data_IF_212239165428
#
_entry.id   IF_212239165428
#
_cell.length_a   1.000
_cell.length_b   1.000
_cell.length_c   1.000
_cell.angle_alpha   90.00
_cell.angle_beta   90.00
_cell.angle_gamma   90.00
#
_symmetry.space_group_name_H-M   'P 1'
#
loop_
_entity.id
_entity.type
_entity.pdbx_description
1 polymer ?
#
# COMPACT_ATOMS: atom_id res chain seq x y z
N UNK A 1 -14.59 -19.13 0.43
CA UNK A 1 -14.83 -16.98 0.67
C UNK A 1 -13.29 -16.91 0.59
N UNK A 2 -12.87 -17.02 -1.01
CA UNK A 2 -11.24 -16.43 -0.93
C UNK A 2 -10.84 -14.60 -0.59
N UNK A 3 -9.82 -14.56 0.15
CA UNK A 3 -9.36 -13.38 1.19
C UNK A 3 -9.30 -12.50 -0.02
N UNK A 4 -9.62 -12.07 -1.04
CA UNK A 4 -10.19 -11.38 -2.07
C UNK A 4 -11.35 -10.54 -1.69
N UNK A 5 -12.32 -11.11 -1.48
CA UNK A 5 -13.70 -11.09 -0.99
C UNK A 5 -13.66 -10.03 0.40
N UNK A 6 -12.51 -10.51 0.65
CA UNK A 6 -12.85 -10.09 2.28
C UNK A 6 -11.48 -8.30 1.76
N UNK A 7 -10.32 -8.88 1.17
CA UNK A 7 -9.93 -7.41 0.69
C UNK A 7 -10.46 -6.29 0.44
N UNK A 8 -11.53 -6.89 -0.78
CA UNK A 8 -12.23 -5.43 -1.39
C UNK A 8 -13.34 -5.42 -0.48
N UNK A 9 -14.42 -5.72 0.34
CA UNK A 9 -14.79 -5.52 1.53
C UNK A 9 -14.50 -4.35 2.52
N UNK A 10 -13.17 -4.22 2.72
CA UNK A 10 -13.01 -3.68 3.54
C UNK A 10 -12.26 -2.27 2.80
N UNK A 11 -12.39 -2.20 1.51
CA UNK A 11 -11.67 -0.78 0.64
C UNK A 11 -10.48 -0.94 0.86
N UNK A 12 -9.73 -1.78 0.95
CA UNK A 12 -8.37 -1.46 1.11
C UNK A 12 -7.83 -1.61 -0.52
N UNK A 13 -8.61 -1.30 -1.61
CA UNK A 13 -8.06 -1.66 -3.21
C UNK A 13 -8.52 0.21 -4.10
N UNK A 14 -9.90 0.91 -3.10
CA UNK A 14 -10.42 1.71 -3.90
C UNK A 14 -9.37 3.28 -3.69
N UNK A 15 -8.33 3.01 -3.47
CA UNK A 15 -7.72 4.32 -2.68
C UNK A 15 -6.22 5.10 -3.69
N UNK A 16 -6.45 4.92 -4.75
CA UNK A 16 -5.23 4.62 -5.83
C UNK A 16 -5.41 6.08 -6.40
N UNK A 17 -6.09 7.36 -5.98
CA UNK A 17 -5.96 8.48 -6.47
C UNK A 17 -4.60 8.83 -6.50
N UNK A 18 -4.22 9.60 -7.71
CA UNK A 18 -2.87 10.28 -7.74
C UNK A 18 -2.90 11.37 -6.76
N UNK A 19 -2.14 11.31 -5.45
CA UNK A 19 -1.99 12.02 -4.55
C UNK A 19 -0.48 12.37 -5.03
N UNK A 20 -0.26 13.57 -5.33
CA UNK A 20 0.34 14.47 -6.25
C UNK A 20 1.59 14.06 -4.52
N UNK A 21 2.93 13.71 -5.30
CA UNK A 21 3.92 13.39 -4.45
C UNK A 21 4.57 14.31 -3.99
N UNK A 22 4.04 15.66 -3.61
CA UNK A 22 4.38 16.85 -2.69
C UNK A 22 3.27 16.97 -1.39
N UNK A 23 2.34 16.29 -1.43
CA UNK A 23 1.04 16.49 -0.44
C UNK A 23 1.43 17.01 0.98
N UNK A 24 2.67 15.92 1.46
CA UNK A 24 3.58 15.87 2.89
C UNK A 24 4.05 16.52 2.63
N UNK A 25 4.95 17.80 1.90
CA UNK A 25 5.39 19.03 2.23
C UNK A 25 4.60 20.43 2.78
N UNK A 26 3.62 20.37 2.96
CA UNK A 26 2.70 20.87 3.37
C UNK A 26 3.10 21.06 5.37
N UNK A 27 3.47 22.55 5.60
CA UNK A 27 4.49 22.67 6.43
C UNK A 27 3.58 22.21 8.05
N UNK A 28 2.54 22.45 7.91
CA UNK A 28 1.73 21.89 8.75
C UNK A 28 1.73 20.50 9.43
N UNK A 29 1.43 19.59 8.36
CA UNK A 29 1.56 18.32 8.19
C UNK A 29 2.60 18.04 8.38
N UNK A 30 3.77 18.38 7.87
CA UNK A 30 5.32 17.76 7.99
C UNK A 30 5.63 18.51 9.52
N UNK A 31 5.60 19.42 9.85
CA UNK A 31 5.97 19.93 11.67
C UNK A 31 5.07 18.53 12.43
N UNK A 32 3.84 18.15 12.43
CA UNK A 32 3.04 17.58 12.33
C UNK A 32 3.36 15.79 12.53
N UNK A 33 3.95 15.44 11.42
CA UNK A 33 4.60 13.97 10.93
C UNK A 33 5.60 13.78 11.68
N UNK A 34 6.76 14.74 11.86
CA UNK A 34 8.28 14.88 12.22
C UNK A 34 7.66 14.27 14.12
N UNK A 35 6.70 14.51 14.92
CA UNK A 35 6.76 14.51 16.15
C UNK A 35 5.43 12.98 16.15
N UNK A 36 5.04 12.86 15.26
CA UNK A 36 4.17 11.70 15.39
C UNK A 36 5.02 10.66 15.21
N UNK A 37 5.51 10.08 16.25
CA UNK A 37 6.62 8.07 16.29
C UNK A 37 5.66 7.23 15.68
N UNK A 38 5.89 6.46 14.64
CA UNK A 38 5.37 4.95 14.22
C UNK A 38 6.01 3.63 15.09
N UNK A 39 7.18 4.10 15.19
CA UNK A 39 8.08 3.01 16.29
C UNK A 39 9.37 4.27 16.77
N UNK A 40 9.82 3.94 18.07
CA UNK A 40 10.78 4.45 18.51
C UNK A 40 11.83 5.34 17.57
N UNK A 41 12.38 4.53 16.57
CA UNK A 41 13.11 4.97 15.62
C UNK A 41 12.95 5.50 14.13
N UNK A 42 11.50 5.55 14.06
CA UNK A 42 11.03 5.88 12.35
C UNK A 42 10.00 7.02 13.19
N UNK A 43 10.00 8.51 12.79
CA UNK A 43 8.95 9.21 12.31
C UNK A 43 7.95 8.76 10.84
N UNK A 44 6.38 9.22 11.46
CA UNK A 44 5.48 9.41 10.40
C UNK A 44 6.45 9.64 8.86
N UNK A 45 7.13 11.22 9.33
CA UNK A 45 7.02 11.91 8.00
C UNK A 45 8.84 11.16 7.39
N UNK A 46 9.37 10.18 7.87
CA UNK A 46 10.68 9.90 7.76
C UNK A 46 9.90 8.67 6.61
N UNK A 47 8.64 7.54 7.36
CA UNK A 47 7.62 6.65 7.30
C UNK A 47 7.58 6.63 5.59
N UNK A 48 6.86 8.00 5.44
CA UNK A 48 6.09 8.62 4.14
C UNK A 48 7.02 8.65 3.10
N UNK A 49 8.15 8.69 3.69
CA UNK A 49 9.17 8.86 2.34
C UNK A 49 10.27 7.80 1.84
N UNK A 50 9.81 6.83 2.38
CA UNK A 50 10.90 5.57 2.20
C UNK A 50 10.31 5.09 0.82
N UNK A 51 11.05 4.20 0.25
CA UNK A 51 10.11 3.26 -0.42
C UNK A 51 9.43 2.16 -0.07
N UNK A 52 8.49 1.61 -0.59
CA UNK A 52 7.43 0.61 0.13
C UNK A 52 8.17 -0.81 0.60
N UNK A 53 9.65 -0.82 -0.14
CA UNK A 53 10.25 -2.20 0.05
C UNK A 53 10.86 -2.18 1.04
N UNK A 54 11.60 -0.85 1.82
CA UNK A 54 12.57 -0.88 2.91
C UNK A 54 11.26 -0.11 3.99
N UNK A 55 10.07 0.34 3.67
CA UNK A 55 8.93 0.56 4.80
C UNK A 55 8.90 -0.31 5.11
N UNK A 56 8.32 -1.48 4.30
CA UNK A 56 7.75 -2.86 4.67
C UNK A 56 9.10 -3.34 5.58
N UNK A 57 10.29 -3.26 5.56
CA UNK A 57 11.59 -3.93 6.35
C UNK A 57 11.43 -3.43 7.75
N UNK A 58 10.95 -2.26 8.13
CA UNK A 58 11.33 -1.03 9.07
C UNK A 58 9.64 -1.09 10.48
N UNK A 59 8.94 -1.50 9.36
CA UNK A 59 7.14 -1.74 10.40
C UNK A 59 6.50 -2.56 10.04
N UNK A 60 6.19 -3.30 10.69
CA UNK A 60 5.22 -4.40 10.19
C UNK A 60 3.51 -3.91 10.50
N UNK A 61 2.67 -4.41 9.56
CA UNK A 61 1.32 -4.09 9.92
C UNK A 61 0.59 -3.86 11.10
N UNK A 62 1.52 -4.44 12.50
CA UNK A 62 0.58 -4.49 13.63
C UNK A 62 1.08 -2.99 13.62
N UNK A 63 2.37 -2.65 14.01
CA UNK A 63 2.90 -1.45 14.20
C UNK A 63 1.76 0.10 13.67
N UNK A 64 1.49 -0.13 12.17
CA UNK A 64 0.95 0.67 11.71
C UNK A 64 -0.39 1.00 12.08
N UNK A 65 -1.02 -0.44 12.64
CA UNK A 65 -2.43 -0.41 12.85
C UNK A 65 -2.88 -0.16 14.16
N UNK A 66 -1.46 -0.36 15.00
CA UNK A 66 -1.34 0.14 16.94
C UNK A 66 -1.49 2.13 16.01
N UNK A 67 -0.32 2.51 15.33
CA UNK A 67 -0.16 4.48 15.10
C UNK A 67 -1.40 4.80 15.16
N UNK A 68 -2.34 4.01 13.71
CA UNK A 68 -3.60 4.74 12.73
C UNK A 68 -4.55 4.90 14.34
N UNK A 69 -4.62 3.86 14.75
CA UNK A 69 -5.06 3.56 16.06
C UNK A 69 -5.35 4.97 16.81
N UNK A 70 -3.99 4.89 17.33
CA UNK A 70 -3.31 6.00 18.30
C UNK A 70 -3.76 7.59 17.93
N UNK A 71 -3.42 7.49 16.39
CA UNK A 71 -3.32 8.77 15.48
C UNK A 71 -5.41 9.19 15.56
N UNK A 72 -5.74 8.46 15.05
CA UNK A 72 -7.13 8.81 14.76
C UNK A 72 -8.02 9.11 16.19
N UNK A 73 -7.55 8.74 17.16
CA UNK A 73 -8.17 9.28 18.61
C UNK A 73 -7.32 10.58 18.97
N UNK A 74 -6.29 11.18 18.35
CA UNK A 74 -5.98 12.35 18.45
C UNK A 74 -6.90 13.54 17.71
N UNK A 75 -7.72 13.79 18.60
CA UNK A 75 -8.75 14.59 17.94
C UNK A 75 -7.75 15.57 16.99
N UNK A 76 -8.43 15.84 15.27
CA UNK A 76 -7.82 17.39 14.78
C UNK A 76 -8.43 17.47 13.86
N UNK A 77 -8.44 19.05 13.27
CA UNK A 77 -8.88 19.62 11.93
C UNK A 77 -8.56 19.31 10.80
N UNK A 78 -7.59 17.87 10.41
CA UNK A 78 -7.30 17.69 9.04
C UNK A 78 -7.52 16.13 8.69
N UNK A 79 -8.66 15.81 8.87
CA UNK A 79 -9.49 14.77 8.15
C UNK A 79 -9.50 14.02 6.86
N UNK A 80 -8.86 15.27 5.88
CA UNK A 80 -8.70 14.78 4.83
C UNK A 80 -7.09 14.64 4.73
N UNK A 81 -6.20 15.10 5.18
CA UNK A 81 -4.71 15.20 5.26
C UNK A 81 -4.19 13.75 5.63
N UNK A 82 -4.97 13.43 6.84
CA UNK A 82 -5.05 11.94 7.46
C UNK A 82 -5.27 10.67 6.66
N UNK A 83 -6.53 11.56 6.12
CA UNK A 83 -6.67 10.26 5.18
C UNK A 83 -6.41 9.97 3.96
N UNK A 84 -5.82 10.52 3.31
CA UNK A 84 -4.43 10.53 2.46
C UNK A 84 -3.58 10.13 3.22
N UNK A 85 -3.08 10.47 3.94
CA UNK A 85 -1.79 9.87 5.05
C UNK A 85 -2.00 8.13 4.97
N UNK A 86 -3.45 8.07 5.46
CA UNK A 86 -3.52 6.37 6.32
C UNK A 86 -3.64 5.67 4.92
N UNK A 87 -4.03 6.14 3.50
CA UNK A 87 -4.40 5.63 2.09
C UNK A 87 -2.92 5.41 1.98
N UNK A 88 -1.78 6.49 1.88
CA UNK A 88 -0.77 6.03 1.21
C UNK A 88 0.35 5.35 2.08
N UNK A 89 0.59 5.12 3.20
CA UNK A 89 0.71 4.33 4.54
C UNK A 89 0.30 2.77 3.80
N UNK A 90 -1.11 2.73 3.79
CA UNK A 90 -1.51 1.56 3.38
C UNK A 90 -0.98 0.51 2.66
N UNK A 91 -1.17 1.62 1.09
CA UNK A 91 -0.31 0.55 0.06
C UNK A 91 0.91 0.50 0.19
N UNK A 92 1.84 1.70 0.88
CA UNK A 92 3.58 1.00 0.93
C UNK A 92 3.21 -0.05 1.73
N UNK A 93 2.43 -0.11 2.69
CA UNK A 93 2.88 -1.49 3.46
C UNK A 93 1.91 -2.92 3.37
N UNK A 94 1.14 -2.57 2.24
CA UNK A 94 0.47 -4.28 1.33
C UNK A 94 1.38 -4.29 0.07
N UNK A 95 1.92 -2.97 -0.51
CA UNK A 95 2.61 -3.64 -1.86
C UNK A 95 3.16 -4.54 -2.10
N UNK A 96 4.27 -4.77 -1.37
CA UNK A 96 5.00 -6.34 -1.23
C UNK A 96 4.03 -7.45 -0.95
N UNK A 97 3.19 -7.24 -0.03
CA UNK A 97 2.44 -8.44 -0.02
C UNK A 97 1.27 -9.07 -1.58
N UNK A 98 1.01 -7.95 -2.19
CA UNK A 98 0.08 -8.22 -3.70
C UNK A 98 1.25 -7.95 -4.56
N UNK A 99 2.45 -7.69 -4.85
CA UNK A 99 3.41 -8.00 -5.44
C UNK A 99 3.81 -9.56 -5.82
N UNK A 100 3.66 -10.43 -4.48
CA UNK A 100 3.70 -11.73 -4.35
C UNK A 100 3.23 -12.08 -4.54
N UNK A 101 1.90 -12.07 -4.44
CA UNK A 101 0.82 -12.51 -4.95
C UNK A 101 0.31 -11.97 -6.09
N UNK A 102 0.29 -11.40 -6.81
CA UNK A 102 0.37 -11.26 -8.20
C UNK A 102 0.91 -11.51 -8.93
N UNK A 103 2.22 -12.30 -9.10
CA UNK A 103 3.46 -12.77 -9.44
C UNK A 103 2.38 -14.03 -10.42
N UNK A 104 2.25 -15.36 -10.19
CA UNK A 104 2.23 -16.27 -10.48
C UNK A 104 0.48 -16.04 -11.49
N UNK A 105 -0.47 -14.78 -10.89
CA UNK A 105 -1.00 -14.88 -11.52
C UNK A 105 -1.31 -14.26 -13.31
N UNK A 106 -0.16 -13.14 -12.85
CA UNK A 106 0.50 -12.27 -14.17
C UNK A 106 1.29 -13.12 -14.85
N UNK A 107 2.35 -14.13 -14.92
CA UNK A 107 2.70 -14.94 -15.27
C UNK A 107 2.03 -16.23 -16.18
N UNK A 108 0.76 -16.61 -15.57
CA UNK A 108 -0.37 -17.22 -16.62
C UNK A 108 -1.22 -16.07 -17.36
N UNK A 109 -1.29 -15.29 -16.76
CA UNK A 109 -2.31 -14.47 -18.00
C UNK A 109 -0.99 -14.05 -19.20
N UNK A 110 -0.14 -13.65 -19.00
CA UNK A 110 0.99 -13.57 -20.33
C UNK A 110 1.39 -14.72 -20.63
N UNK A 111 0.84 -16.04 -20.33
CA UNK A 111 1.51 -17.45 -20.77
C UNK A 111 2.48 -17.63 -21.38
N UNK A 112 3.63 -17.34 -19.85
CA UNK A 112 4.58 -17.35 -19.49
C UNK A 112 5.80 -16.97 -20.56
N UNK A 113 5.23 -15.63 -21.61
CA UNK A 113 5.87 -15.27 -22.52
C UNK A 113 6.81 -14.52 -22.52
N UNK A 114 6.87 -13.90 -20.90
CA UNK A 114 8.35 -13.38 -20.22
C UNK A 114 8.73 -13.99 -19.18
N UNK A 115 10.16 -13.80 -19.25
CA UNK A 115 10.96 -14.12 -18.22
C UNK A 115 9.92 -13.37 -16.84
N UNK A 116 10.48 -14.51 -15.32
CA UNK A 116 10.20 -14.48 -14.54
C UNK A 116 10.83 -12.44 -13.64
N UNK A 117 12.05 -12.39 -14.50
CA UNK A 117 12.41 -11.10 -13.91
C UNK A 117 12.01 -9.97 -14.76
N UNK A 118 11.22 -10.17 -15.58
CA UNK A 118 10.89 -9.19 -16.01
C UNK A 118 9.18 -8.73 -15.78
N UNK A 119 8.92 -9.97 -15.37
CA UNK A 119 7.24 -9.63 -14.42
C UNK A 119 7.57 -9.30 -13.28
N UNK A 120 8.55 -9.50 -12.42
CA UNK A 120 8.47 -8.74 -11.23
C UNK A 120 8.87 -7.89 -11.79
N UNK A 121 9.69 -7.38 -12.63
CA UNK A 121 9.69 -5.73 -12.98
C UNK A 121 8.59 -4.66 -13.55
N UNK A 122 7.78 -4.88 -14.20
CA UNK A 122 6.51 -4.72 -14.49
C UNK A 122 5.70 -4.88 -13.30
N UNK A 123 5.06 -5.88 -12.29
CA UNK A 123 4.59 -5.94 -10.86
C UNK A 123 5.07 -4.63 -10.18
N UNK A 124 6.58 -4.05 -10.26
CA UNK A 124 6.93 -3.53 -9.41
C UNK A 124 6.71 -2.12 -9.66
N UNK A 125 5.97 -1.64 -10.95
CA UNK A 125 5.50 -0.62 -11.35
C UNK A 125 4.02 -0.40 -11.02
N UNK A 126 3.28 -1.60 -10.72
CA UNK A 126 1.55 -1.43 -10.94
C UNK A 126 1.36 -1.40 -9.61
N UNK A 127 0.49 0.24 -9.24
CA UNK A 127 -0.21 0.47 -7.91
C UNK A 127 -0.96 -1.30 -7.21
N UNK A 128 -1.34 -1.11 -5.82
CA UNK A 128 -1.69 -2.38 -5.60
C UNK A 128 -3.26 -2.51 -6.20
N UNK A 129 -4.06 -1.52 -6.43
CA UNK A 129 -5.58 -1.93 -7.02
C UNK A 129 -5.08 -2.46 -8.82
N UNK A 130 -3.92 -2.46 -9.40
CA UNK A 130 -3.62 -3.12 -10.30
C UNK A 130 -2.83 -4.54 -10.49
N UNK A 131 -2.19 -4.60 -9.49
CA UNK A 131 -1.90 -6.11 -8.76
C UNK A 131 -2.63 -7.29 -8.67
N UNK A 132 -4.13 -6.20 -8.03
CA UNK A 132 -5.23 -6.92 -7.51
C UNK A 132 -6.27 -7.54 -8.55
N UNK A 133 -6.07 -6.43 -9.99
CA UNK A 133 -7.03 -6.24 -10.70
C UNK A 133 -6.23 -8.12 -11.78
N UNK A 134 -5.55 -7.82 -11.81
CA UNK A 134 -4.33 -9.23 -12.07
C UNK A 134 -4.74 -10.52 -11.26
N UNK A 135 -4.63 -10.49 -9.83
CA UNK A 135 -5.35 -11.64 -9.60
C UNK A 135 -6.51 -12.01 -9.89
N UNK A 136 -7.57 -11.20 -9.97
CA UNK A 136 -9.15 -11.16 -10.18
C UNK A 136 -8.92 -11.63 -11.61
N UNK A 137 -8.52 -10.84 -12.79
CA UNK A 137 -8.48 -11.89 -13.99
C UNK A 137 -7.78 -12.95 -14.26
N UNK A 138 -7.50 -13.51 -13.67
CA UNK A 138 -6.74 -14.97 -13.16
C UNK A 138 -7.66 -16.28 -12.75
N UNK A 139 -8.50 -15.64 -11.71
CA UNK A 139 -9.70 -16.30 -11.04
C UNK A 139 -10.96 -16.47 -12.68
N UNK A 140 -10.69 -15.55 -13.61
CA UNK A 140 -11.74 -15.82 -14.38
C UNK A 140 -11.23 -16.72 -15.23
N UNK A 141 -10.41 -17.21 -15.58
CA UNK A 141 -9.87 -17.91 -16.81
C UNK A 141 -9.50 -19.81 -16.04
N UNK A 142 -9.51 -19.50 -15.06
CA UNK A 142 -9.79 -20.99 -13.94
C UNK A 142 -11.08 -21.53 -14.34
N UNK A 143 -11.81 -20.91 -15.26
CA UNK A 143 -13.04 -21.93 -15.94
C UNK A 143 -12.87 -22.66 -16.66
N UNK A 144 -12.18 -23.58 -16.27
CA UNK A 144 -12.05 -24.65 -17.81
C UNK A 144 -11.89 -26.15 -17.36
#
# INVERSE_FOLDING_TARGET
MTIMKVLKKYEWLEMSDDIDENWYDDKEFAGKAKESMVIPSLSLYDLIRLRSEEAAKLVTYEDYYKFVQSWALCGSYYDDQKEICCRHLHEKLTKRFFRRWALDPFMDLTRQRLPILCCEMIIEQLKNEDLWHICLAAQGQNIH
#
